data_IF_156237097141
#
_entry.id   IF_156237097141
#
_cell.length_a   1.000
_cell.length_b   1.000
_cell.length_c   1.000
_cell.angle_alpha   90.00
_cell.angle_beta   90.00
_cell.angle_gamma   90.00
#
_symmetry.space_group_name_H-M   'P 1'
#
loop_
_entity.id
_entity.type
_entity.pdbx_description
1 polymer ?
2 non-polymer ?
3 non-polymer ?
4 non-polymer ?
5 non-polymer ?
6 non-polymer ?
7 non-polymer ?
8 water ?
#
# COMPACT_ATOMS: atom_id res chain seq x y z
N UNK A 1 1.91 42.31 1.96
CA UNK A 1 0.45 42.52 2.13
C UNK A 1 -0.01 42.32 3.55
N UNK A 2 -1.02 43.10 3.98
CA UNK A 2 -1.55 43.02 5.33
C UNK A 2 -2.65 41.98 5.46
N UNK A 3 -3.00 41.34 4.35
CA UNK A 3 -4.02 40.30 4.35
C UNK A 3 -3.44 38.91 4.62
N UNK A 4 -2.24 38.68 4.10
CA UNK A 4 -1.62 37.36 4.08
C UNK A 4 -0.36 37.34 4.94
N UNK A 5 -0.36 36.51 5.99
CA UNK A 5 0.84 36.30 6.81
C UNK A 5 1.72 35.22 6.18
N UNK A 6 3.02 35.50 6.07
CA UNK A 6 3.97 34.53 5.52
C UNK A 6 4.83 35.11 4.41
N UNK A 7 5.51 34.24 3.65
CA UNK A 7 5.43 32.77 3.72
C UNK A 7 6.17 32.14 4.89
N UNK A 8 5.68 30.97 5.31
CA UNK A 8 6.32 30.15 6.34
C UNK A 8 6.83 28.86 5.70
N UNK A 9 7.79 28.23 6.36
CA UNK A 9 8.45 27.04 5.83
C UNK A 9 7.68 25.76 6.19
N UNK A 10 7.95 24.66 5.45
CA UNK A 10 7.40 23.36 5.83
C UNK A 10 7.70 23.04 7.29
N UNK A 11 6.68 22.64 8.03
CA UNK A 11 6.78 22.47 9.48
C UNK A 11 5.60 21.69 10.05
N UNK A 12 5.75 21.24 11.30
CA UNK A 12 4.64 20.67 12.05
C UNK A 12 4.11 21.73 13.02
N UNK A 13 2.79 21.90 13.02
CA UNK A 13 2.15 22.94 13.81
C UNK A 13 0.68 22.65 14.10
N UNK A 14 0.17 23.26 15.17
CA UNK A 14 -1.23 23.17 15.52
C UNK A 14 -1.87 24.54 15.31
N UNK A 15 -2.44 24.78 14.11
CA UNK A 15 -2.96 26.09 13.77
C UNK A 15 -4.19 26.47 14.60
N UNK A 16 -4.42 27.79 14.80
CA UNK A 16 -5.66 28.20 15.45
C UNK A 16 -6.84 27.95 14.53
N UNK A 17 -8.02 27.83 15.11
CA UNK A 17 -9.25 27.69 14.33
C UNK A 17 -9.55 28.98 13.58
N UNK A 18 -10.34 28.89 12.52
CA UNK A 18 -10.79 30.05 11.74
C UNK A 18 -9.66 30.80 11.01
N UNK A 19 -8.60 30.06 10.67
CA UNK A 19 -7.57 30.59 9.78
C UNK A 19 -7.31 29.60 8.64
N UNK A 20 -7.31 30.11 7.42
CA UNK A 20 -6.95 29.31 6.26
C UNK A 20 -5.43 29.20 6.13
N UNK A 21 -4.97 27.98 5.86
CA UNK A 21 -3.57 27.73 5.57
C UNK A 21 -3.43 27.64 4.05
N UNK A 22 -2.89 28.68 3.45
CA UNK A 22 -2.74 28.74 2.00
C UNK A 22 -1.41 28.13 1.57
N UNK A 23 -1.49 27.01 0.86
CA UNK A 23 -0.33 26.18 0.56
C UNK A 23 0.19 26.40 -0.85
N UNK A 24 1.51 26.50 -1.00
CA UNK A 24 2.15 26.74 -2.30
C UNK A 24 3.15 25.64 -2.65
N UNK A 25 2.65 24.46 -3.07
CA UNK A 25 3.51 23.32 -3.38
C UNK A 25 4.27 23.49 -4.70
N UNK A 26 5.29 22.68 -4.90
CA UNK A 26 6.12 22.73 -6.11
C UNK A 26 5.92 21.49 -6.98
N UNK A 27 6.42 20.34 -6.52
CA UNK A 27 6.38 19.10 -7.30
C UNK A 27 5.26 18.17 -6.81
N UNK A 28 5.01 17.09 -7.55
CA UNK A 28 4.01 16.10 -7.15
C UNK A 28 4.40 15.42 -5.83
N UNK A 29 3.39 15.09 -5.02
CA UNK A 29 3.62 14.37 -3.76
C UNK A 29 2.62 14.75 -2.68
N UNK A 30 3.02 14.54 -1.42
CA UNK A 30 2.17 14.89 -0.28
C UNK A 30 2.35 16.36 0.09
N UNK A 31 1.26 17.11 0.06
CA UNK A 31 1.24 18.56 0.34
C UNK A 31 1.22 18.83 1.84
N UNK A 32 0.32 18.15 2.54
CA UNK A 32 0.07 18.37 3.96
C UNK A 32 -0.62 17.15 4.54
N UNK A 33 -0.36 16.86 5.81
CA UNK A 33 -1.02 15.77 6.52
C UNK A 33 -1.37 16.20 7.93
N UNK A 34 -2.39 15.56 8.51
CA UNK A 34 -2.80 15.81 9.87
C UNK A 34 -3.67 14.68 10.41
N UNK A 35 -3.60 14.46 11.71
CA UNK A 35 -4.41 13.43 12.37
C UNK A 35 -4.85 13.84 13.76
N UNK A 36 -5.95 13.26 14.23
CA UNK A 36 -6.38 13.41 15.62
C UNK A 36 -6.00 12.20 16.47
N UNK A 37 -5.27 11.26 15.85
CA UNK A 37 -4.88 9.99 16.47
C UNK A 37 -6.07 9.19 17.06
N UNK A 38 -7.25 9.38 16.47
CA UNK A 38 -8.47 8.70 16.92
C UNK A 38 -9.20 8.01 15.76
N UNK A 39 -9.73 8.82 14.84
CA UNK A 39 -10.59 8.31 13.77
C UNK A 39 -10.45 9.09 12.47
N UNK A 40 -9.39 9.88 12.37
CA UNK A 40 -9.17 10.72 11.20
C UNK A 40 -7.68 10.88 10.92
N UNK A 41 -7.23 10.26 9.84
CA UNK A 41 -5.89 10.48 9.31
C UNK A 41 -6.10 11.08 7.93
N UNK A 42 -5.81 12.37 7.80
CA UNK A 42 -6.09 13.12 6.60
C UNK A 42 -4.81 13.64 5.95
N UNK A 43 -4.82 13.68 4.62
CA UNK A 43 -3.72 14.26 3.87
C UNK A 43 -4.20 14.76 2.52
N UNK A 44 -3.40 15.62 1.91
CA UNK A 44 -3.66 16.07 0.55
C UNK A 44 -2.44 15.72 -0.31
N UNK A 45 -2.71 15.03 -1.42
CA UNK A 45 -1.67 14.71 -2.39
C UNK A 45 -1.84 15.55 -3.66
N UNK A 46 -0.76 15.69 -4.42
CA UNK A 46 -0.76 16.49 -5.63
C UNK A 46 -0.29 15.67 -6.82
N UNK A 47 -1.07 15.71 -7.91
CA UNK A 47 -0.75 15.01 -9.15
C UNK A 47 -0.49 16.04 -10.25
N UNK A 48 0.64 15.91 -10.93
CA UNK A 48 0.95 16.76 -12.08
C UNK A 48 -0.03 16.46 -13.24
N UNK A 49 -0.12 17.38 -14.23
CA UNK A 49 -0.97 17.11 -15.40
C UNK A 49 -0.56 15.86 -16.18
N UNK A 50 -1.52 15.27 -16.89
CA UNK A 50 -1.27 14.17 -17.83
C UNK A 50 -0.70 12.90 -17.17
N UNK A 51 -1.43 12.37 -16.20
CA UNK A 51 -1.04 11.14 -15.53
C UNK A 51 -2.11 10.07 -15.75
N UNK A 52 -1.77 9.04 -16.54
CA UNK A 52 -2.64 7.89 -16.74
C UNK A 52 -2.75 7.11 -15.44
N UNK A 53 -3.89 6.46 -15.23
CA UNK A 53 -4.14 5.65 -14.03
C UNK A 53 -2.90 4.82 -13.68
N UNK A 54 -2.43 4.99 -12.45
CA UNK A 54 -1.21 4.33 -11.99
C UNK A 54 -1.19 4.24 -10.47
N UNK A 55 -0.42 3.28 -9.96
CA UNK A 55 -0.14 3.20 -8.54
C UNK A 55 1.11 4.00 -8.19
N UNK A 56 0.96 4.92 -7.25
CA UNK A 56 2.08 5.69 -6.72
C UNK A 56 2.20 5.52 -5.20
N UNK A 57 3.42 5.50 -4.71
CA UNK A 57 3.71 5.35 -3.29
C UNK A 57 3.91 6.73 -2.64
N UNK A 58 3.10 7.00 -1.61
CA UNK A 58 3.20 8.24 -0.85
C UNK A 58 3.61 7.95 0.58
N UNK A 59 4.48 8.80 1.11
CA UNK A 59 4.85 8.74 2.52
C UNK A 59 3.82 9.50 3.35
N UNK A 60 2.93 8.73 3.98
CA UNK A 60 1.83 9.29 4.78
C UNK A 60 1.99 8.83 6.21
N UNK A 61 2.23 9.79 7.11
CA UNK A 61 2.45 9.54 8.53
C UNK A 61 3.59 8.54 8.79
N UNK A 62 4.64 8.66 7.96
CA UNK A 62 5.84 7.84 8.10
C UNK A 62 5.72 6.45 7.49
N UNK A 63 4.68 6.24 6.70
CA UNK A 63 4.40 4.94 6.10
C UNK A 63 4.26 5.02 4.58
N UNK A 64 4.84 4.05 3.88
CA UNK A 64 4.69 3.94 2.43
C UNK A 64 3.29 3.42 2.06
N UNK A 65 2.47 4.31 1.51
CA UNK A 65 1.09 3.98 1.14
C UNK A 65 0.93 4.05 -0.38
N UNK A 66 0.44 2.96 -0.97
CA UNK A 66 0.20 2.87 -2.41
C UNK A 66 -1.23 3.27 -2.73
N UNK A 67 -1.37 4.32 -3.54
CA UNK A 67 -2.68 4.81 -3.97
C UNK A 67 -2.80 4.79 -5.48
N UNK A 68 -3.99 4.43 -5.96
CA UNK A 68 -4.28 4.43 -7.39
C UNK A 68 -4.74 5.84 -7.77
N UNK A 69 -3.92 6.52 -8.56
CA UNK A 69 -4.16 7.93 -8.89
C UNK A 69 -4.17 8.19 -10.39
N UNK A 70 -4.76 9.31 -10.79
CA UNK A 70 -4.76 9.74 -12.18
C UNK A 70 -5.04 11.23 -12.29
N UNK A 71 -4.55 11.83 -13.37
CA UNK A 71 -4.93 13.19 -13.73
C UNK A 71 -5.08 13.30 -15.24
N UNK A 72 -6.33 13.40 -15.68
CA UNK A 72 -6.66 13.44 -17.11
C UNK A 72 -6.46 14.82 -17.73
N UNK A 73 -6.31 15.85 -16.88
CA UNK A 73 -6.08 17.21 -17.38
C UNK A 73 -4.67 17.36 -17.96
N UNK A 74 -4.57 18.16 -19.02
CA UNK A 74 -3.27 18.43 -19.63
C UNK A 74 -2.68 19.77 -19.19
N UNK A 75 -3.48 20.57 -18.48
CA UNK A 75 -3.07 21.91 -18.07
C UNK A 75 -3.15 22.15 -16.57
N UNK A 76 -4.03 21.43 -15.90
CA UNK A 76 -4.29 21.66 -14.49
C UNK A 76 -3.72 20.56 -13.60
N UNK A 77 -3.09 20.98 -12.51
CA UNK A 77 -2.62 20.07 -11.47
C UNK A 77 -3.83 19.60 -10.67
N UNK A 78 -3.71 18.44 -10.02
CA UNK A 78 -4.84 17.84 -9.31
C UNK A 78 -4.52 17.58 -7.84
N UNK A 79 -5.22 18.30 -6.96
CA UNK A 79 -5.14 18.06 -5.53
C UNK A 79 -6.21 17.05 -5.15
N UNK A 80 -5.84 16.06 -4.33
CA UNK A 80 -6.78 15.04 -3.89
C UNK A 80 -6.67 14.89 -2.38
N UNK A 81 -7.80 14.99 -1.67
CA UNK A 81 -7.82 14.70 -0.25
C UNK A 81 -7.94 13.21 -0.01
N UNK A 82 -7.12 12.69 0.89
CA UNK A 82 -7.17 11.28 1.27
C UNK A 82 -7.49 11.14 2.75
N UNK A 83 -8.30 10.14 3.08
CA UNK A 83 -8.83 9.98 4.43
C UNK A 83 -8.91 8.51 4.84
N UNK A 84 -8.35 8.18 5.99
CA UNK A 84 -8.67 6.90 6.63
C UNK A 84 -9.20 7.13 8.03
N UNK A 85 -10.14 6.28 8.45
CA UNK A 85 -10.90 6.51 9.68
C UNK A 85 -10.54 5.59 10.84
N UNK A 86 -9.61 4.66 10.59
CA UNK A 86 -9.07 3.78 11.62
C UNK A 86 -7.58 3.63 11.36
N UNK A 87 -6.78 3.36 12.41
CA UNK A 87 -5.33 3.20 12.20
C UNK A 87 -4.94 2.09 11.21
N UNK A 88 -5.77 1.07 11.07
CA UNK A 88 -5.45 -0.09 10.23
C UNK A 88 -6.25 -0.15 8.91
N UNK A 89 -7.02 0.89 8.62
CA UNK A 89 -7.87 0.92 7.43
C UNK A 89 -7.19 1.46 6.18
N UNK A 90 -7.99 1.69 5.13
CA UNK A 90 -7.50 2.21 3.85
C UNK A 90 -7.88 3.66 3.63
N UNK A 91 -7.06 4.37 2.85
CA UNK A 91 -7.36 5.75 2.44
C UNK A 91 -8.30 5.76 1.26
N UNK A 92 -9.36 6.56 1.37
CA UNK A 92 -10.25 6.82 0.25
C UNK A 92 -10.00 8.24 -0.25
N UNK A 93 -10.36 8.49 -1.51
CA UNK A 93 -10.10 9.78 -2.16
C UNK A 93 -11.37 10.63 -2.22
N UNK A 94 -11.21 11.92 -1.90
CA UNK A 94 -12.34 12.85 -1.82
C UNK A 94 -11.93 14.25 -2.27
N UNK A 95 -12.94 15.01 -2.71
CA UNK A 95 -12.83 16.45 -2.92
C UNK A 95 -11.65 16.94 -3.75
N UNK A 96 -11.47 16.36 -4.93
CA UNK A 96 -10.41 16.80 -5.84
C UNK A 96 -10.54 18.26 -6.24
N UNK A 97 -9.39 18.92 -6.34
CA UNK A 97 -9.32 20.26 -6.93
C UNK A 97 -8.39 20.26 -8.14
N UNK A 98 -8.95 20.61 -9.30
CA UNK A 98 -8.15 20.84 -10.49
C UNK A 98 -7.73 22.30 -10.50
N UNK A 99 -6.43 22.53 -10.53
CA UNK A 99 -5.87 23.86 -10.24
C UNK A 99 -4.85 24.34 -11.27
N UNK A 100 -5.09 25.54 -11.80
CA UNK A 100 -4.11 26.22 -12.65
C UNK A 100 -3.04 26.95 -11.82
N UNK A 101 -3.46 27.74 -10.79
CA UNK A 101 -2.47 28.46 -9.97
C UNK A 101 -1.59 27.56 -9.09
N UNK A 102 -1.99 26.30 -8.92
CA UNK A 102 -1.28 25.32 -8.07
C UNK A 102 -1.26 25.72 -6.58
N UNK A 103 -2.35 26.33 -6.12
CA UNK A 103 -2.48 26.68 -4.71
C UNK A 103 -3.59 25.86 -4.05
N UNK A 104 -3.39 25.54 -2.78
CA UNK A 104 -4.39 24.82 -1.99
C UNK A 104 -4.59 25.53 -0.66
N UNK A 105 -5.66 25.18 0.05
CA UNK A 105 -5.92 25.75 1.36
C UNK A 105 -6.67 24.78 2.27
N UNK A 106 -6.31 24.81 3.55
CA UNK A 106 -6.95 23.99 4.59
C UNK A 106 -7.25 24.85 5.82
N UNK A 107 -8.31 24.52 6.55
CA UNK A 107 -8.71 25.27 7.75
C UNK A 107 -9.42 24.37 8.77
N UNK A 108 -9.11 24.60 10.04
CA UNK A 108 -9.86 23.99 11.14
C UNK A 108 -10.96 24.93 11.59
N UNK A 109 -12.20 24.46 11.51
CA UNK A 109 -13.39 25.27 11.83
C UNK A 109 -14.61 24.40 12.13
N UNK A 110 -15.29 24.73 13.22
CA UNK A 110 -16.52 24.05 13.64
C UNK A 110 -16.41 22.52 13.66
N UNK A 111 -15.40 22.00 14.34
CA UNK A 111 -15.19 20.55 14.44
C UNK A 111 -14.95 19.84 13.12
N UNK A 112 -14.44 20.59 12.14
CA UNK A 112 -14.20 20.09 10.79
C UNK A 112 -12.88 20.58 10.25
N UNK A 113 -12.37 19.84 9.26
CA UNK A 113 -11.26 20.31 8.45
C UNK A 113 -11.79 20.66 7.06
N UNK A 114 -11.65 21.93 6.69
CA UNK A 114 -12.13 22.43 5.41
C UNK A 114 -11.01 22.48 4.38
N UNK A 115 -11.36 22.20 3.12
CA UNK A 115 -10.43 22.33 2.00
C UNK A 115 -11.18 22.88 0.79
N UNK A 116 -10.49 23.04 -0.34
CA UNK A 116 -11.12 23.47 -1.58
C UNK A 116 -11.30 22.31 -2.55
N UNK A 117 -12.36 22.37 -3.35
CA UNK A 117 -12.62 21.38 -4.39
C UNK A 117 -13.22 22.00 -5.64
N UNK A 118 -13.28 21.21 -6.71
CA UNK A 118 -13.82 21.69 -7.98
C UNK A 118 -12.73 21.92 -9.01
N UNK A 119 -12.93 22.94 -9.84
CA UNK A 119 -11.99 23.28 -10.90
C UNK A 119 -11.81 24.79 -10.95
N UNK A 120 -10.56 25.25 -10.86
CA UNK A 120 -10.28 26.69 -10.98
C UNK A 120 -10.64 27.14 -12.41
N UNK A 121 -11.15 28.38 -12.56
CA UNK A 121 -11.31 29.45 -11.58
C UNK A 121 -12.67 29.47 -10.86
N UNK A 122 -13.30 28.30 -10.68
CA UNK A 122 -14.60 28.23 -10.02
C UNK A 122 -14.62 27.27 -8.82
N UNK A 123 -13.52 27.24 -8.07
CA UNK A 123 -13.39 26.37 -6.91
C UNK A 123 -14.32 26.77 -5.78
N UNK A 124 -14.80 25.77 -5.04
CA UNK A 124 -15.62 25.95 -3.86
C UNK A 124 -14.96 25.24 -2.69
N UNK A 125 -15.55 25.36 -1.49
CA UNK A 125 -15.02 24.69 -0.31
C UNK A 125 -15.74 23.36 -0.06
N UNK A 126 -15.09 22.49 0.70
CA UNK A 126 -15.67 21.25 1.20
C UNK A 126 -15.09 21.00 2.59
N UNK A 127 -15.60 19.98 3.28
CA UNK A 127 -15.15 19.73 4.65
C UNK A 127 -15.18 18.26 5.07
N UNK A 128 -14.47 17.97 6.15
CA UNK A 128 -14.40 16.64 6.75
C UNK A 128 -14.60 16.76 8.26
N UNK A 129 -15.69 16.18 8.76
CA UNK A 129 -15.96 16.17 10.19
C UNK A 129 -14.87 15.40 10.95
N UNK A 130 -14.34 16.02 11.99
CA UNK A 130 -13.14 15.50 12.67
C UNK A 130 -13.28 15.58 14.20
N UNK A 131 -13.19 14.42 14.85
CA UNK A 131 -13.26 14.29 16.30
C UNK A 131 -12.08 14.98 17.00
N UNK A 132 -12.36 15.65 18.12
CA UNK A 132 -11.35 16.36 18.93
C UNK A 132 -10.39 17.17 18.08
N UNK A 133 -10.94 17.97 17.16
CA UNK A 133 -10.18 18.60 16.08
C UNK A 133 -9.11 19.59 16.54
N UNK A 134 -9.18 20.00 17.80
CA UNK A 134 -8.24 20.95 18.38
C UNK A 134 -6.86 20.33 18.62
N UNK A 135 -6.83 19.02 18.85
CA UNK A 135 -5.56 18.28 19.02
C UNK A 135 -4.80 18.09 17.70
N UNK A 136 -5.49 18.31 16.57
CA UNK A 136 -4.94 18.00 15.25
C UNK A 136 -3.72 18.85 14.92
N UNK A 137 -2.56 18.21 14.97
CA UNK A 137 -1.32 18.79 14.46
C UNK A 137 -1.28 18.55 12.96
N UNK A 138 -0.76 19.52 12.22
CA UNK A 138 -0.57 19.36 10.79
C UNK A 138 0.90 19.46 10.46
N UNK A 139 1.32 18.69 9.46
CA UNK A 139 2.65 18.83 8.90
C UNK A 139 2.52 19.25 7.44
N UNK A 140 2.87 20.51 7.16
CA UNK A 140 2.96 21.01 5.80
C UNK A 140 4.32 20.63 5.23
N UNK A 141 4.32 20.14 3.99
CA UNK A 141 5.54 19.78 3.30
C UNK A 141 5.95 20.82 2.26
N UNK A 142 5.23 21.94 2.25
CA UNK A 142 5.54 23.06 1.37
C UNK A 142 5.40 24.39 2.13
N UNK A 143 5.85 25.48 1.49
CA UNK A 143 5.64 26.83 2.00
C UNK A 143 4.17 27.14 2.11
N UNK A 144 3.81 27.98 3.09
CA UNK A 144 2.42 28.35 3.29
C UNK A 144 2.23 29.77 3.83
N UNK A 145 1.02 30.28 3.65
CA UNK A 145 0.59 31.57 4.19
C UNK A 145 -0.62 31.38 5.08
N UNK A 146 -0.90 32.38 5.91
CA UNK A 146 -2.06 32.37 6.81
C UNK A 146 -3.00 33.51 6.46
N UNK A 147 -4.29 33.20 6.37
CA UNK A 147 -5.33 34.19 6.07
C UNK A 147 -6.57 33.92 6.95
N UNK A 148 -7.09 34.97 7.61
CA UNK A 148 -8.25 34.78 8.50
C UNK A 148 -9.50 34.31 7.75
N UNK A 149 -10.32 33.50 8.41
CA UNK A 149 -11.60 33.06 7.86
C UNK A 149 -12.44 34.26 7.40
N UNK A 150 -12.35 35.35 8.14
CA UNK A 150 -13.01 36.61 7.80
C UNK A 150 -12.72 37.09 6.38
N UNK A 151 -11.55 36.72 5.87
CA UNK A 151 -11.13 37.07 4.50
C UNK A 151 -11.16 35.85 3.57
N UNK A 152 -12.11 34.96 3.79
CA UNK A 152 -12.25 33.73 3.00
C UNK A 152 -12.42 34.00 1.51
N UNK A 153 -13.15 35.06 1.17
CA UNK A 153 -13.37 35.44 -0.23
C UNK A 153 -12.07 35.77 -0.96
N UNK A 154 -11.12 36.38 -0.24
CA UNK A 154 -9.79 36.64 -0.78
C UNK A 154 -8.98 35.36 -0.95
N UNK A 155 -9.11 34.43 0.00
CA UNK A 155 -8.48 33.11 -0.11
C UNK A 155 -9.00 32.36 -1.33
N UNK A 156 -10.32 32.38 -1.52
CA UNK A 156 -10.96 31.77 -2.68
C UNK A 156 -10.43 32.38 -3.98
N UNK A 157 -10.26 33.70 -3.98
CA UNK A 157 -9.67 34.41 -5.12
C UNK A 157 -8.26 33.89 -5.45
N UNK A 158 -7.45 33.71 -4.40
CA UNK A 158 -6.08 33.18 -4.56
C UNK A 158 -6.08 31.75 -5.09
N UNK A 159 -6.95 30.91 -4.54
CA UNK A 159 -7.13 29.54 -5.03
C UNK A 159 -7.49 29.55 -6.52
N UNK A 160 -8.38 30.45 -6.91
CA UNK A 160 -8.88 30.51 -8.28
C UNK A 160 -7.98 31.21 -9.30
N UNK A 161 -7.20 32.20 -8.85
CA UNK A 161 -6.46 33.07 -9.78
C UNK A 161 -4.97 33.23 -9.48
N UNK A 162 -4.54 32.75 -8.32
CA UNK A 162 -3.15 32.90 -7.91
C UNK A 162 -2.91 34.19 -7.14
N UNK A 163 -1.69 34.36 -6.65
CA UNK A 163 -1.31 35.52 -5.84
C UNK A 163 -0.98 36.73 -6.71
N UNK B 1 26.03 -21.59 3.48
CA UNK B 1 25.61 -21.00 4.79
C UNK B 1 25.07 -22.07 5.73
N UNK B 2 25.27 -21.84 7.04
CA UNK B 2 24.79 -22.77 8.06
C UNK B 2 23.30 -22.60 8.35
N UNK B 3 22.91 -21.37 8.69
CA UNK B 3 21.51 -21.05 8.94
C UNK B 3 20.84 -20.57 7.66
N UNK B 4 21.46 -19.58 7.01
CA UNK B 4 20.93 -18.99 5.79
C UNK B 4 21.84 -19.35 4.62
N UNK B 5 21.49 -20.43 3.93
CA UNK B 5 22.27 -20.93 2.79
C UNK B 5 21.71 -20.35 1.49
N UNK B 6 22.49 -19.49 0.84
CA UNK B 6 22.08 -18.87 -0.42
C UNK B 6 22.73 -17.51 -0.66
N UNK B 7 22.22 -16.73 -1.64
CA UNK B 7 21.06 -17.03 -2.48
C UNK B 7 21.33 -18.02 -3.60
N UNK B 8 20.26 -18.70 -4.01
CA UNK B 8 20.28 -19.60 -5.15
C UNK B 8 19.43 -19.00 -6.27
N UNK B 9 19.89 -19.16 -7.50
CA UNK B 9 19.17 -18.67 -8.68
C UNK B 9 17.89 -19.48 -8.90
N UNK B 10 16.86 -18.85 -9.51
CA UNK B 10 15.63 -19.56 -9.85
C UNK B 10 15.91 -20.87 -10.59
N UNK B 11 15.31 -21.95 -10.10
CA UNK B 11 15.53 -23.27 -10.67
C UNK B 11 14.42 -24.24 -10.28
N UNK B 12 14.47 -25.44 -10.86
CA UNK B 12 13.58 -26.52 -10.50
C UNK B 12 14.40 -27.53 -9.69
N UNK B 13 13.90 -27.92 -8.52
CA UNK B 13 14.64 -28.82 -7.64
C UNK B 13 13.73 -29.66 -6.75
N UNK B 14 14.36 -30.62 -6.06
CA UNK B 14 13.71 -31.48 -5.10
C UNK B 14 14.28 -31.12 -3.72
N UNK B 15 13.61 -30.20 -3.00
CA UNK B 15 14.15 -29.68 -1.74
C UNK B 15 14.29 -30.76 -0.68
N UNK B 16 15.35 -30.69 0.16
CA UNK B 16 15.43 -31.64 1.27
C UNK B 16 14.32 -31.40 2.28
N UNK B 17 13.80 -32.47 2.88
CA UNK B 17 12.77 -32.35 3.90
C UNK B 17 13.33 -31.68 5.17
N UNK B 18 12.46 -31.04 5.94
CA UNK B 18 12.82 -30.35 7.18
C UNK B 18 13.71 -29.12 6.96
N UNK B 19 13.58 -28.50 5.79
CA UNK B 19 14.24 -27.24 5.47
C UNK B 19 13.24 -26.23 4.91
N UNK B 20 13.28 -25.01 5.45
CA UNK B 20 12.52 -23.90 4.90
C UNK B 20 13.21 -23.32 3.67
N UNK B 21 12.44 -23.12 2.60
CA UNK B 21 12.93 -22.44 1.41
C UNK B 21 12.43 -20.99 1.48
N UNK B 22 13.35 -20.07 1.81
CA UNK B 22 13.02 -18.66 1.94
C UNK B 22 13.11 -17.99 0.57
N UNK B 23 12.03 -17.30 0.19
CA UNK B 23 11.88 -16.76 -1.16
C UNK B 23 11.88 -15.24 -1.16
N UNK B 24 12.68 -14.66 -2.05
CA UNK B 24 12.80 -13.21 -2.15
C UNK B 24 12.40 -12.69 -3.53
N UNK B 25 11.08 -12.65 -3.82
CA UNK B 25 10.59 -12.21 -5.13
C UNK B 25 10.73 -10.70 -5.34
N UNK B 26 10.48 -10.27 -6.58
CA UNK B 26 10.59 -8.86 -6.95
C UNK B 26 9.25 -8.28 -7.41
N UNK B 27 8.83 -8.64 -8.61
CA UNK B 27 7.58 -8.13 -9.18
C UNK B 27 6.46 -9.14 -8.99
N UNK B 28 5.22 -8.73 -9.29
CA UNK B 28 4.07 -9.63 -9.20
C UNK B 28 4.22 -10.82 -10.13
N UNK B 29 3.63 -11.95 -9.75
CA UNK B 29 3.60 -13.15 -10.58
C UNK B 29 3.64 -14.42 -9.75
N UNK B 30 4.05 -15.52 -10.37
CA UNK B 30 4.17 -16.80 -9.69
C UNK B 30 5.52 -16.86 -8.99
N UNK B 31 5.48 -17.10 -7.68
CA UNK B 31 6.68 -17.11 -6.85
C UNK B 31 7.32 -18.49 -6.85
N UNK B 32 6.48 -19.50 -6.58
CA UNK B 32 6.93 -20.89 -6.49
C UNK B 32 5.77 -21.80 -6.88
N UNK B 33 6.10 -22.99 -7.39
CA UNK B 33 5.09 -24.03 -7.61
C UNK B 33 5.69 -25.39 -7.29
N UNK B 34 4.84 -26.31 -6.84
CA UNK B 34 5.27 -27.64 -6.45
C UNK B 34 4.20 -28.69 -6.60
N UNK B 35 4.63 -29.93 -6.80
CA UNK B 35 3.70 -31.04 -6.98
C UNK B 35 4.35 -32.36 -6.56
N UNK B 36 3.52 -33.33 -6.16
CA UNK B 36 3.98 -34.69 -5.94
C UNK B 36 3.68 -35.59 -7.13
N UNK B 37 3.09 -35.00 -8.17
CA UNK B 37 2.65 -35.69 -9.39
C UNK B 37 1.62 -36.80 -9.13
N UNK B 38 0.86 -36.65 -8.04
CA UNK B 38 -0.15 -37.62 -7.65
C UNK B 38 -1.49 -36.94 -7.37
N UNK B 39 -1.54 -36.11 -6.33
CA UNK B 39 -2.80 -35.53 -5.86
C UNK B 39 -2.65 -34.17 -5.21
N UNK B 40 -1.55 -33.48 -5.51
CA UNK B 40 -1.30 -32.14 -4.97
C UNK B 40 -0.50 -31.28 -5.94
N UNK B 41 -1.12 -30.19 -6.37
CA UNK B 41 -0.44 -29.17 -7.16
C UNK B 41 -0.63 -27.86 -6.42
N UNK B 42 0.48 -27.26 -5.99
CA UNK B 42 0.44 -26.08 -5.14
C UNK B 42 1.38 -25.02 -5.67
N UNK B 43 0.86 -23.80 -5.80
CA UNK B 43 1.68 -22.68 -6.23
C UNK B 43 1.42 -21.49 -5.32
N UNK B 44 2.33 -20.53 -5.34
CA UNK B 44 2.12 -19.28 -4.63
C UNK B 44 2.28 -18.15 -5.64
N UNK B 45 1.27 -17.28 -5.67
CA UNK B 45 1.31 -16.09 -6.49
C UNK B 45 1.49 -14.84 -5.62
N UNK B 46 2.04 -13.79 -6.21
CA UNK B 46 2.31 -12.54 -5.50
C UNK B 46 1.58 -11.39 -6.17
N UNK B 47 0.84 -10.61 -5.36
CA UNK B 47 0.10 -9.44 -5.83
C UNK B 47 0.66 -8.17 -5.20
N UNK B 48 0.99 -7.19 -6.04
CA UNK B 48 1.45 -5.89 -5.59
C UNK B 48 0.33 -5.16 -4.82
N UNK B 49 0.69 -4.18 -3.97
CA UNK B 49 -0.33 -3.44 -3.22
C UNK B 49 -1.37 -2.76 -4.11
N UNK B 50 -2.60 -2.68 -3.61
CA UNK B 50 -3.69 -1.90 -4.21
C UNK B 50 -4.10 -2.36 -5.61
N UNK B 51 -4.68 -3.55 -5.67
CA UNK B 51 -5.15 -4.13 -6.93
C UNK B 51 -6.62 -4.52 -6.77
N UNK B 52 -7.49 -3.91 -7.58
CA UNK B 52 -8.91 -4.21 -7.55
C UNK B 52 -9.17 -5.58 -8.16
N UNK B 53 -10.23 -6.25 -7.71
CA UNK B 53 -10.56 -7.59 -8.20
C UNK B 53 -10.56 -7.64 -9.73
N UNK B 54 -9.70 -8.49 -10.27
CA UNK B 54 -9.53 -8.62 -11.72
C UNK B 54 -9.03 -10.01 -12.10
N UNK B 55 -9.22 -10.38 -13.35
CA UNK B 55 -8.66 -11.63 -13.88
C UNK B 55 -7.20 -11.44 -14.27
N UNK B 56 -6.34 -12.33 -13.78
CA UNK B 56 -4.95 -12.37 -14.21
C UNK B 56 -4.58 -13.77 -14.68
N UNK B 57 -3.77 -13.84 -15.74
CA UNK B 57 -3.31 -15.09 -16.31
C UNK B 57 -1.94 -15.45 -15.76
N UNK B 58 -1.84 -16.63 -15.16
CA UNK B 58 -0.59 -17.14 -14.61
C UNK B 58 -0.19 -18.44 -15.29
N UNK B 59 1.12 -18.60 -15.48
CA UNK B 59 1.66 -19.85 -15.98
C UNK B 59 1.86 -20.81 -14.81
N UNK B 60 0.90 -21.71 -14.63
CA UNK B 60 0.93 -22.69 -13.55
C UNK B 60 1.15 -24.10 -14.10
N UNK B 61 2.31 -24.67 -13.79
CA UNK B 61 2.70 -26.00 -14.27
C UNK B 61 2.64 -26.09 -15.79
N UNK B 62 3.17 -25.06 -16.45
CA UNK B 62 3.22 -25.02 -17.92
C UNK B 62 1.93 -24.62 -18.61
N UNK B 63 0.84 -24.46 -17.84
CA UNK B 63 -0.47 -24.11 -18.38
C UNK B 63 -0.87 -22.68 -18.03
N UNK B 64 -1.56 -22.02 -18.97
CA UNK B 64 -2.12 -20.70 -18.70
C UNK B 64 -3.40 -20.86 -17.90
N UNK B 65 -3.40 -20.30 -16.69
CA UNK B 65 -4.53 -20.39 -15.78
C UNK B 65 -5.03 -18.98 -15.43
N UNK B 66 -6.31 -18.74 -15.63
CA UNK B 66 -6.94 -17.46 -15.29
C UNK B 66 -7.49 -17.51 -13.86
N UNK B 67 -7.03 -16.61 -13.01
CA UNK B 67 -7.49 -16.50 -11.63
C UNK B 67 -8.06 -15.12 -11.34
N UNK B 68 -9.10 -15.07 -10.52
CA UNK B 68 -9.68 -13.81 -10.10
C UNK B 68 -9.00 -13.39 -8.81
N UNK B 69 -8.24 -12.29 -8.89
CA UNK B 69 -7.38 -11.88 -7.77
C UNK B 69 -7.55 -10.41 -7.40
N UNK B 70 -7.15 -10.07 -6.17
CA UNK B 70 -7.10 -8.69 -5.71
C UNK B 70 -6.03 -8.54 -4.63
N UNK B 71 -5.64 -7.30 -4.36
CA UNK B 71 -4.94 -6.97 -3.13
C UNK B 71 -5.55 -5.71 -2.56
N UNK B 72 -6.32 -5.89 -1.48
CA UNK B 72 -7.02 -4.78 -0.83
C UNK B 72 -6.08 -3.88 0.00
N UNK B 73 -4.87 -4.38 0.28
CA UNK B 73 -3.91 -3.61 1.07
C UNK B 73 -3.27 -2.48 0.26
N UNK B 74 -3.06 -1.34 0.91
CA UNK B 74 -2.36 -0.22 0.30
C UNK B 74 -0.92 -0.15 0.83
N UNK B 75 -0.58 -1.07 1.72
CA UNK B 75 0.68 -0.99 2.47
C UNK B 75 1.50 -2.28 2.45
N UNK B 76 0.88 -3.37 1.99
CA UNK B 76 1.52 -4.68 2.04
C UNK B 76 1.31 -5.47 0.76
N UNK B 77 2.35 -6.19 0.35
CA UNK B 77 2.24 -7.14 -0.75
C UNK B 77 1.47 -8.37 -0.26
N UNK B 78 0.93 -9.14 -1.20
CA UNK B 78 0.06 -10.26 -0.87
C UNK B 78 0.49 -11.53 -1.58
N UNK B 79 0.87 -12.54 -0.78
CA UNK B 79 1.14 -13.89 -1.28
C UNK B 79 -0.12 -14.72 -1.13
N UNK B 80 -0.48 -15.48 -2.16
CA UNK B 80 -1.63 -16.37 -2.10
C UNK B 80 -1.24 -17.78 -2.53
N UNK B 81 -1.56 -18.77 -1.71
CA UNK B 81 -1.38 -20.15 -2.13
C UNK B 81 -2.57 -20.56 -2.98
N UNK B 82 -2.28 -21.20 -4.11
CA UNK B 82 -3.32 -21.73 -5.00
C UNK B 82 -3.13 -23.23 -5.15
N UNK B 83 -4.21 -23.98 -5.03
CA UNK B 83 -4.10 -25.43 -4.93
C UNK B 83 -5.21 -26.20 -5.64
N UNK B 84 -4.83 -27.36 -6.17
CA UNK B 84 -5.77 -28.36 -6.65
C UNK B 84 -5.27 -29.75 -6.26
N UNK B 85 -6.20 -30.69 -6.10
CA UNK B 85 -5.86 -32.04 -5.65
C UNK B 85 -6.13 -33.13 -6.70
N UNK B 86 -6.61 -32.71 -7.87
CA UNK B 86 -6.77 -33.58 -9.03
C UNK B 86 -6.26 -32.86 -10.28
N UNK B 87 -5.67 -33.61 -11.24
CA UNK B 87 -5.10 -33.00 -12.46
C UNK B 87 -6.06 -32.10 -13.26
N UNK B 88 -7.36 -32.38 -13.22
CA UNK B 88 -8.34 -31.55 -13.94
C UNK B 88 -9.19 -30.68 -13.00
N UNK B 89 -8.75 -30.55 -11.74
CA UNK B 89 -9.49 -29.79 -10.73
C UNK B 89 -9.41 -28.27 -10.90
N UNK B 90 -10.12 -27.56 -10.03
CA UNK B 90 -10.08 -26.10 -10.02
C UNK B 90 -9.09 -25.60 -8.99
N UNK B 91 -8.36 -24.54 -9.32
CA UNK B 91 -7.47 -23.90 -8.36
C UNK B 91 -8.28 -23.04 -7.40
N UNK B 92 -8.09 -23.28 -6.11
CA UNK B 92 -8.72 -22.48 -5.06
C UNK B 92 -7.65 -21.72 -4.31
N UNK B 93 -8.04 -20.63 -3.65
CA UNK B 93 -7.09 -19.75 -2.98
C UNK B 93 -7.08 -19.96 -1.47
N UNK B 94 -5.88 -20.18 -0.93
CA UNK B 94 -5.71 -20.51 0.50
C UNK B 94 -4.54 -19.76 1.14
N UNK B 95 -4.59 -19.66 2.47
CA UNK B 95 -3.45 -19.25 3.30
C UNK B 95 -2.69 -18.02 2.85
N UNK B 96 -3.40 -16.93 2.62
CA UNK B 96 -2.77 -15.69 2.17
C UNK B 96 -1.85 -15.12 3.23
N UNK B 97 -0.78 -14.47 2.76
CA UNK B 97 0.12 -13.72 3.63
C UNK B 97 0.24 -12.27 3.18
N UNK B 98 -0.17 -11.34 4.03
CA UNK B 98 0.06 -9.92 3.79
C UNK B 98 1.41 -9.53 4.39
N UNK B 99 2.30 -9.03 3.53
CA UNK B 99 3.72 -8.92 3.85
C UNK B 99 4.31 -7.55 3.54
N UNK B 100 4.97 -6.97 4.53
CA UNK B 100 5.76 -5.74 4.30
C UNK B 100 7.20 -6.06 3.78
N UNK B 101 7.90 -7.05 4.39
CA UNK B 101 9.24 -7.38 3.88
C UNK B 101 9.29 -8.03 2.49
N UNK B 102 8.14 -8.52 2.01
CA UNK B 102 8.02 -9.18 0.71
C UNK B 102 8.83 -10.49 0.66
N UNK B 103 8.85 -11.20 1.79
CA UNK B 103 9.49 -12.51 1.86
C UNK B 103 8.46 -13.61 2.14
N UNK B 104 8.70 -14.78 1.56
CA UNK B 104 7.85 -15.94 1.74
C UNK B 104 8.73 -17.16 2.02
N UNK B 105 8.12 -18.23 2.50
CA UNK B 105 8.86 -19.46 2.78
C UNK B 105 7.97 -20.68 2.67
N UNK B 106 8.55 -21.77 2.15
CA UNK B 106 7.86 -23.06 2.01
C UNK B 106 8.73 -24.17 2.61
N UNK B 107 8.10 -25.24 3.11
CA UNK B 107 8.84 -26.38 3.66
C UNK B 107 8.12 -27.71 3.46
N UNK B 108 8.90 -28.74 3.09
CA UNK B 108 8.43 -30.12 3.10
C UNK B 108 8.73 -30.71 4.48
N UNK B 109 7.69 -30.97 5.26
CA UNK B 109 7.86 -31.50 6.60
C UNK B 109 6.69 -32.38 7.04
N UNK B 110 7.03 -33.55 7.57
CA UNK B 110 6.09 -34.48 8.20
C UNK B 110 4.74 -34.63 7.48
N UNK B 111 4.78 -35.08 6.23
CA UNK B 111 3.58 -35.38 5.45
C UNK B 111 2.86 -34.18 4.87
N UNK B 112 3.51 -33.01 4.93
CA UNK B 112 2.87 -31.75 4.57
C UNK B 112 3.81 -30.81 3.84
N UNK B 113 3.21 -29.85 3.13
CA UNK B 113 3.91 -28.66 2.66
C UNK B 113 3.47 -27.50 3.54
N UNK B 114 4.42 -26.88 4.21
CA UNK B 114 4.16 -25.74 5.09
C UNK B 114 4.42 -24.43 4.37
N UNK B 115 3.61 -23.41 4.64
CA UNK B 115 3.89 -22.05 4.17
C UNK B 115 3.58 -21.07 5.32
N UNK B 116 3.79 -19.78 5.09
CA UNK B 116 3.41 -18.78 6.07
C UNK B 116 2.09 -18.12 5.69
N UNK B 117 1.29 -17.79 6.70
CA UNK B 117 -0.02 -17.11 6.52
C UNK B 117 -0.18 -15.97 7.53
N UNK B 118 -1.12 -15.08 7.25
CA UNK B 118 -1.47 -14.01 8.18
C UNK B 118 -1.00 -12.65 7.71
N UNK B 119 -0.64 -11.81 8.68
CA UNK B 119 -0.22 -10.44 8.41
C UNK B 119 1.05 -10.11 9.19
N UNK B 120 2.11 -9.76 8.48
CA UNK B 120 3.35 -9.34 9.16
C UNK B 120 3.08 -8.05 9.95
N UNK B 121 3.73 -7.89 11.13
CA UNK B 121 4.79 -8.73 11.69
C UNK B 121 4.31 -9.84 12.64
N UNK B 122 3.08 -10.32 12.43
CA UNK B 122 2.52 -11.40 13.25
C UNK B 122 2.13 -12.64 12.45
N UNK B 123 2.93 -12.95 11.43
CA UNK B 123 2.68 -14.12 10.59
C UNK B 123 2.93 -15.42 11.34
N UNK B 124 2.15 -16.44 11.00
CA UNK B 124 2.36 -17.78 11.51
C UNK B 124 2.45 -18.76 10.34
N UNK B 125 2.44 -20.06 10.62
CA UNK B 125 2.53 -21.07 9.56
C UNK B 125 1.18 -21.77 9.33
N UNK B 126 1.01 -22.27 8.11
CA UNK B 126 -0.09 -23.17 7.77
C UNK B 126 0.45 -24.31 6.95
N UNK B 127 -0.38 -25.32 6.68
CA UNK B 127 0.08 -26.50 5.97
C UNK B 127 -0.93 -27.11 5.00
N UNK B 128 -0.40 -27.89 4.07
CA UNK B 128 -1.21 -28.62 3.10
C UNK B 128 -0.75 -30.07 3.13
N UNK B 129 -1.62 -30.94 3.64
CA UNK B 129 -1.34 -32.37 3.68
C UNK B 129 -1.10 -32.89 2.26
N UNK B 130 0.01 -33.61 2.10
CA UNK B 130 0.49 -34.01 0.78
C UNK B 130 0.99 -35.45 0.79
N UNK B 131 0.40 -36.28 -0.07
CA UNK B 131 0.77 -37.68 -0.22
C UNK B 131 2.21 -37.82 -0.67
N UNK B 132 2.95 -38.75 -0.05
CA UNK B 132 4.36 -38.99 -0.40
C UNK B 132 5.12 -37.66 -0.45
N UNK B 133 5.01 -36.89 0.64
CA UNK B 133 5.44 -35.48 0.66
C UNK B 133 6.91 -35.25 0.30
N UNK B 134 7.77 -36.23 0.62
CA UNK B 134 9.21 -36.11 0.35
C UNK B 134 9.52 -35.95 -1.13
N UNK B 135 8.60 -36.44 -1.98
CA UNK B 135 8.80 -36.48 -3.42
C UNK B 135 8.48 -35.15 -4.11
N UNK B 136 7.90 -34.22 -3.36
CA UNK B 136 7.49 -32.93 -3.93
C UNK B 136 8.67 -32.21 -4.59
N UNK B 137 8.53 -31.97 -5.89
CA UNK B 137 9.49 -31.17 -6.64
C UNK B 137 8.94 -29.76 -6.79
N UNK B 138 9.84 -28.78 -6.74
CA UNK B 138 9.44 -27.38 -6.72
C UNK B 138 10.19 -26.58 -7.77
N UNK B 139 9.54 -25.52 -8.26
CA UNK B 139 10.20 -24.51 -9.07
C UNK B 139 10.12 -23.17 -8.33
N UNK B 140 11.28 -22.56 -8.07
CA UNK B 140 11.32 -21.21 -7.57
C UNK B 140 11.62 -20.27 -8.73
N UNK B 141 10.76 -19.27 -8.91
CA UNK B 141 10.93 -18.29 -9.97
C UNK B 141 11.73 -17.07 -9.50
N UNK B 142 12.12 -17.09 -8.23
CA UNK B 142 12.90 -16.01 -7.62
C UNK B 142 14.10 -16.56 -6.88
N UNK B 143 15.01 -15.67 -6.47
CA UNK B 143 16.12 -16.04 -5.59
C UNK B 143 15.59 -16.69 -4.31
N UNK B 144 16.28 -17.74 -3.85
CA UNK B 144 15.87 -18.43 -2.63
C UNK B 144 17.05 -18.81 -1.72
N UNK B 145 16.73 -19.06 -0.46
CA UNK B 145 17.70 -19.49 0.54
C UNK B 145 17.15 -20.74 1.21
N UNK B 146 18.03 -21.50 1.86
CA UNK B 146 17.63 -22.72 2.55
C UNK B 146 18.00 -22.60 4.03
N UNK B 147 17.02 -22.87 4.89
CA UNK B 147 17.15 -22.71 6.34
C UNK B 147 16.69 -24.01 7.03
N UNK B 148 17.51 -24.56 7.95
CA UNK B 148 17.08 -25.77 8.66
C UNK B 148 15.87 -25.53 9.56
N UNK B 149 15.01 -26.53 9.70
CA UNK B 149 13.80 -26.38 10.51
C UNK B 149 14.09 -26.02 11.97
N UNK B 150 15.23 -26.46 12.50
CA UNK B 150 15.59 -26.12 13.88
C UNK B 150 15.83 -24.62 14.07
N UNK B 151 15.99 -23.89 12.97
CA UNK B 151 16.11 -22.43 12.99
C UNK B 151 14.84 -21.72 12.50
N UNK B 152 13.69 -22.38 12.70
CA UNK B 152 12.39 -21.86 12.23
C UNK B 152 12.05 -20.50 12.84
N UNK B 153 12.40 -20.32 14.11
CA UNK B 153 12.18 -19.05 14.80
C UNK B 153 12.82 -17.88 14.05
N UNK B 154 14.02 -18.11 13.52
CA UNK B 154 14.74 -17.11 12.74
C UNK B 154 14.10 -16.88 11.38
N UNK B 155 13.61 -17.96 10.77
CA UNK B 155 12.89 -17.86 9.50
C UNK B 155 11.64 -17.00 9.66
N UNK B 156 10.90 -17.27 10.74
CA UNK B 156 9.70 -16.50 11.11
C UNK B 156 10.06 -15.02 11.32
N UNK B 157 11.21 -14.76 11.94
CA UNK B 157 11.70 -13.40 12.11
C UNK B 157 11.91 -12.69 10.76
N UNK B 158 12.51 -13.42 9.80
CA UNK B 158 12.72 -12.88 8.44
C UNK B 158 11.39 -12.56 7.75
N UNK B 159 10.42 -13.47 7.87
CA UNK B 159 9.10 -13.29 7.27
C UNK B 159 8.44 -12.02 7.82
N UNK B 160 8.54 -11.83 9.13
CA UNK B 160 7.86 -10.73 9.80
C UNK B 160 8.58 -9.39 9.74
N UNK B 161 9.91 -9.43 9.65
CA UNK B 161 10.73 -8.22 9.81
C UNK B 161 11.74 -7.96 8.70
N UNK B 162 11.96 -8.96 7.85
CA UNK B 162 12.91 -8.83 6.75
C UNK B 162 14.32 -9.26 7.10
N UNK B 163 15.19 -9.26 6.09
CA UNK B 163 16.59 -9.62 6.26
C UNK B 163 17.43 -8.40 6.64
X LIG C 1 -18.58 15.06 6.68
X LIG C 1 -19.27 14.48 5.42
X LIG C 1 -20.40 13.69 5.84
X LIG C 1 -19.85 15.59 4.51
X LIG C 1 -18.80 16.24 3.58
X LIG C 1 -19.49 16.97 2.56
X LIG C 1 -17.87 15.22 2.90
X LIG C 1 -16.84 15.94 2.11
X LIG C 1 -17.26 14.28 3.95
X LIG C 1 -18.37 13.63 4.67
X LIG C 1 -16.39 13.12 3.46
X LIG C 1 -17.08 12.42 2.41
X LIG C 1 -16.06 12.14 4.61
X LIG C 1 -15.72 12.87 5.80
X LIG C 1 -14.91 11.21 4.26
X LIG C 1 -14.70 10.33 5.36
X LIG C 1 -16.33 15.49 0.97
X LIG C 1 -16.62 14.41 0.45
X LIG C 1 -15.29 16.39 0.29
X LIG C 1 -15.08 17.61 0.99
X LIG C 1 -20.08 12.69 6.82
X LIG C 1 -17.41 14.69 6.93
X LIG C 1 -19.26 15.83 7.39
X LIG D 1 -11.40 5.53 -3.60
X LIG D 1 -10.05 5.13 -3.26
X LIG D 1 -12.31 4.42 -3.36
X LIG D 1 -11.80 6.68 -2.79
X LIG D 1 -11.45 5.90 -5.02
X LIG E 1 -6.89 20.42 -21.13
X LIG E 1 -7.67 19.20 -21.39
X LIG E 1 -7.79 21.57 -21.06
X LIG E 1 -6.18 20.30 -19.86
X LIG E 1 -5.92 20.61 -22.20
X LIG F 1 5.34 19.88 -3.35
X LIG F 1 4.83 18.88 -2.32
X LIG F 1 4.69 19.58 -1.06
X LIG F 1 3.46 18.38 -2.75
X LIG F 1 5.78 17.69 -2.14
X LIG F 1 7.27 18.01 -2.23
X LIG F 1 7.61 19.11 -1.42
X LIG F 1 8.11 16.80 -1.83
X LIG G 1 11.48 29.58 3.31
X LIG G 1 10.78 30.86 2.90
X LIG G 1 10.63 30.87 1.46
X LIG G 1 9.40 30.89 3.53
X LIG G 1 11.57 32.11 3.32
X LIG G 1 13.02 32.14 2.82
X LIG G 1 13.14 33.12 1.81
X LIG G 1 13.98 32.47 3.95
X LIG H 1 -17.60 9.59 8.97
X LIG H 1 -16.19 9.17 8.93
X LIG H 1 -15.57 9.33 10.32
X LIG H 1 -16.42 8.86 11.42
X LIG H 1 -17.87 8.97 11.31
X LIG H 1 -18.38 8.73 9.89
X LIG H 1 -15.83 8.87 12.75
X LIG H 1 -16.18 7.65 13.59
X LIG H 1 -16.02 6.47 12.85
X LIG H 1 -18.19 9.68 7.61
X LIG H 1 -18.41 8.33 6.94
X LIG H 1 -19.55 8.46 5.53
X LIG H 1 -19.15 9.57 4.67
X LIG H 1 -19.52 7.22 4.76
X LIG H 1 -20.90 8.69 6.01
X LIG I 1 -17.89 28.84 4.41
X LIG I 1 -18.79 29.70 5.02
X LIG I 1 -19.86 30.24 4.29
X LIG I 1 -20.03 29.90 2.95
X LIG I 1 -19.13 29.03 2.33
X LIG I 1 -18.06 28.50 3.06
X LIG I 1 -16.81 28.30 5.13
X LIG I 1 -16.28 28.95 6.16
X LIG I 1 -16.27 27.15 4.81
X LIG J 1 -10.42 19.22 -1.63
X LIG K 1 -4.84 -30.20 5.27
X LIG K 1 -6.09 -29.35 5.61
X LIG K 1 -7.20 -30.26 5.89
X LIG K 1 -5.87 -28.53 6.92
X LIG K 1 -5.03 -27.26 6.68
X LIG K 1 -5.08 -26.45 7.87
X LIG K 1 -5.49 -26.44 5.46
X LIG K 1 -4.54 -25.32 5.21
X LIG K 1 -5.61 -27.36 4.23
X LIG K 1 -6.49 -28.48 4.54
X LIG K 1 -6.14 -26.77 2.91
X LIG K 1 -7.45 -26.26 3.12
X LIG K 1 -6.19 -27.83 1.79
X LIG K 1 -5.03 -28.68 1.84
X LIG K 1 -6.30 -27.17 0.41
X LIG K 1 -6.39 -28.19 -0.59
X LIG K 1 -4.92 -24.08 4.90
X LIG K 1 -6.09 -23.73 4.78
X LIG K 1 -3.79 -23.05 4.69
X LIG K 1 -2.58 -23.44 5.32
X LIG K 1 -7.51 -31.16 4.82
X LIG K 1 -4.39 -30.15 4.09
X LIG K 1 -4.36 -30.90 6.18
X LIG L 1 6.82 -13.33 -8.18
X LIG L 1 8.14 -13.29 -8.94
X LIG L 1 8.82 -12.04 -8.61
X LIG L 1 9.01 -14.45 -8.51
X LIG L 1 7.83 -13.39 -10.44
X LIG L 1 8.71 -12.56 -11.38
X LIG L 1 10.05 -12.54 -10.95
X LIG L 1 8.64 -13.12 -12.80
X LIG M 1 -11.78 -28.63 2.72
X LIG M 1 -10.92 -27.61 3.46
X LIG M 1 -9.57 -28.11 3.56
X LIG M 1 -10.88 -26.32 2.66
X LIG M 1 -11.47 -27.33 4.87
X LIG M 1 -11.39 -28.53 5.82
X LIG M 1 -10.04 -28.76 6.17
X LIG M 1 -12.20 -28.27 7.09
X LIG N 1 0.45 -19.20 2.99
#
# INVERSE_FOLDING_TARGET
GSLLDGPYQPTTFNPPTSYWILLAPTVEGVVIQGTNNIDRWLATILIEPNVQTTNRIYNLFGQQVTLSVENTSQTQWKFIDVSKTTPTGNYTQHGSLFSTPKLYAVMKFSGRIYTYNGTTPNATTGYYSTTNYDTVNMTSFCDFYIIPRNQEEKCTEYINHGL
GSLLDGPYQPTTFNPPTSYWILLAPTVEGVVIQGTNNIDRWLATILIEPNVQTTNRIYNLFGQQVTLSVENTSQTQWKFIDVSKTTPTGNYTQHGSLFSTPKLYAVMKFSGRIYTYNGTTPNATTGYYSTTNYDTVNMTSFCDFYIIPRNQEEKCTEYINHGL
MN0 C1 C2 O2 C3 C4 O4 C5 N5 C6 O6 C7 O7 C8 O8 C9 O9 C10 O10 C11 O11 C12 O1B O1A
SO4 S O1 O2 O3 O4
SO4 S O1 O2 O3 O4
MPD C1 C2 O2 CM C3 C4 O4 C5
MPD C1 C2 O2 CM C3 C4 O4 C5
EPE N1 C2 C3 N4 C5 C6 C7 C8 O8 C9 C10 S O1S O2S O3S
BEN C1 C2 C3 C4 C5 C6 C N1 N2
NA NA
MN0 C1 C2 O2 C3 C4 O4 C5 N5 C6 O6 C7 O7 C8 O8 C9 O9 C10 O10 C11 O11 C12 O1B O1A
MPD C1 C2 O2 CM C3 C4 O4 C5
MPD C1 C2 O2 CM C3 C4 O4 C5
NA NA
#
